data_IF_870069198863
#
_entry.id   IF_870069198863
#
_cell.length_a   1.000
_cell.length_b   1.000
_cell.length_c   1.000
_cell.angle_alpha   90.00
_cell.angle_beta   90.00
_cell.angle_gamma   90.00
#
_symmetry.space_group_name_H-M   'P 1'
#
loop_
_entity.id
_entity.type
_entity.pdbx_description
1 polymer ?
#
# COMPACT_ATOMS: atom_id res chain seq x y z
N UNK A 1 5.65 -3.71 15.86
CA UNK A 1 6.52 -4.52 14.95
C UNK A 1 5.96 -5.87 15.07
N UNK A 2 5.60 -6.98 15.53
CA UNK A 2 5.03 -8.25 15.64
C UNK A 2 3.99 -8.04 14.89
N UNK A 3 2.64 -7.32 15.11
CA UNK A 3 1.38 -7.14 14.68
C UNK A 3 1.75 -6.70 13.12
N UNK A 4 2.65 -5.75 12.76
CA UNK A 4 3.02 -5.32 11.10
C UNK A 4 3.36 -7.21 10.44
N UNK A 5 4.19 -7.32 11.29
CA UNK A 5 4.25 -8.42 10.73
C UNK A 5 3.62 -9.57 9.99
N UNK A 6 2.59 -9.63 11.33
CA UNK A 6 1.26 -10.69 11.27
C UNK A 6 0.62 -10.17 9.88
N UNK A 7 0.33 -8.95 9.77
CA UNK A 7 -0.29 -8.43 8.84
C UNK A 7 0.19 -8.91 7.49
N UNK A 8 1.13 -7.94 7.67
CA UNK A 8 2.22 -8.47 6.00
C UNK A 8 1.84 -9.69 5.77
N UNK A 9 2.41 -11.33 6.17
CA UNK A 9 2.37 -12.58 6.56
C UNK A 9 1.10 -12.27 5.99
N UNK A 10 -0.01 -12.06 6.05
CA UNK A 10 -1.46 -12.17 6.02
C UNK A 10 -1.45 -11.61 4.64
N UNK A 11 -1.44 -10.37 4.13
CA UNK A 11 -1.55 -9.70 3.06
C UNK A 11 -0.66 -10.58 1.98
N UNK A 12 0.92 -11.00 2.05
CA UNK A 12 1.35 -11.82 0.93
C UNK A 12 0.57 -13.00 0.95
N UNK A 13 0.06 -13.45 1.42
CA UNK A 13 -0.49 -15.34 1.48
C UNK A 13 -1.96 -14.56 0.55
N UNK A 14 -2.58 -13.84 0.87
CA UNK A 14 -3.59 -13.37 0.23
C UNK A 14 -3.19 -12.45 -1.07
N UNK A 15 -2.37 -11.89 -1.48
CA UNK A 15 -1.66 -11.50 -3.01
C UNK A 15 -1.50 -12.59 -3.51
N UNK A 16 -0.52 -13.66 -2.67
CA UNK A 16 -0.35 -14.81 -3.88
C UNK A 16 -1.63 -15.99 -4.22
N UNK A 17 -2.73 -15.59 -3.52
CA UNK A 17 -3.76 -16.39 -3.71
C UNK A 17 -4.02 -15.60 -4.85
N UNK A 18 -4.35 -14.01 -4.79
CA UNK A 18 -5.34 -13.09 -6.03
C UNK A 18 -4.27 -13.32 -7.17
N UNK A 19 -3.00 -13.80 -6.96
CA UNK A 19 -1.47 -13.91 -8.56
C UNK A 19 -2.13 -15.37 -9.11
N UNK A 20 -2.92 -16.21 -8.54
CA UNK A 20 -3.39 -17.87 -8.74
C UNK A 20 -2.17 -18.64 -8.48
N UNK A 21 -1.19 -18.27 -7.48
CA UNK A 21 -0.48 -19.35 -7.15
C UNK A 21 -0.88 -20.17 -5.93
N UNK A 22 -1.64 -20.07 -5.57
CA UNK A 22 -2.83 -20.96 -4.84
C UNK A 22 -4.40 -20.33 -5.20
N UNK A 23 -5.01 -21.08 -6.14
CA UNK A 23 -6.27 -20.70 -5.81
C UNK A 23 -6.94 -21.51 -4.14
N UNK A 24 -7.41 -20.74 -3.36
CA UNK A 24 -8.08 -20.85 -1.97
C UNK A 24 -8.99 -21.79 -2.14
N UNK A 25 -9.34 -22.80 -3.15
CA UNK A 25 -10.14 -24.13 -2.91
C UNK A 25 -10.77 -24.43 -2.10
N UNK A 26 -11.63 -24.08 -0.93
CA UNK A 26 -11.91 -24.63 0.18
C UNK A 26 -11.97 -26.31 0.14
N UNK A 27 -11.04 -27.09 0.09
CA UNK A 27 -11.28 -29.04 -0.02
C UNK A 27 -12.14 -29.16 -0.53
N UNK A 28 -12.42 -29.50 -1.74
CA UNK A 28 -13.86 -30.67 -1.57
C UNK A 28 -14.36 -31.00 -1.27
N UNK A 29 -14.31 -31.85 -0.10
CA UNK A 29 -14.69 -32.44 1.22
C UNK A 29 -15.52 -31.24 1.66
N UNK A 30 -14.86 -30.00 2.30
CA UNK A 30 -15.63 -28.72 2.78
C UNK A 30 -16.13 -28.21 2.39
N UNK A 31 -16.45 -27.85 0.77
CA UNK A 31 -17.79 -27.24 -0.16
C UNK A 31 -17.98 -28.13 -0.53
N UNK A 32 -18.16 -29.67 -0.47
CA UNK A 32 -19.27 -30.56 -0.47
C UNK A 32 -20.30 -31.15 0.68
N UNK A 33 -19.17 -30.96 1.60
CA UNK A 33 -19.91 -30.71 3.00
C UNK A 33 -20.78 -29.49 2.97
N UNK A 34 -20.60 -28.30 3.36
CA UNK A 34 -20.94 -26.94 3.12
C UNK A 34 -22.16 -26.99 2.38
N UNK A 35 -21.89 -27.42 0.86
CA UNK A 35 -23.18 -27.42 0.27
C UNK A 35 -24.44 -28.51 0.36
N UNK A 36 -23.98 -29.71 0.85
CA UNK A 36 -24.71 -30.55 1.36
C UNK A 36 -25.79 -30.11 2.71
N UNK A 37 -24.95 -29.27 3.44
CA UNK A 37 -25.63 -29.13 4.53
C UNK A 37 -26.58 -27.27 4.93
N UNK A 38 -25.86 -26.54 3.58
CA UNK A 38 -26.81 -25.14 3.09
C UNK A 38 -27.94 -25.87 2.50
N UNK A 39 -27.94 -26.93 1.89
CA UNK A 39 -29.51 -27.51 0.80
C UNK A 39 -30.65 -28.25 2.21
N UNK A 40 -30.24 -28.32 3.46
CA UNK A 40 -31.01 -28.84 4.43
C UNK A 40 -31.08 -28.10 5.83
N UNK A 41 -30.15 -27.32 6.17
CA UNK A 41 -30.82 -26.28 7.49
C UNK A 41 -29.21 -25.42 7.45
N UNK A 42 -29.31 -23.70 7.48
CA UNK A 42 -29.07 -22.97 7.29
C UNK A 42 -27.57 -22.58 7.09
N UNK A 43 -27.10 -22.08 5.56
CA UNK A 43 -25.82 -21.46 4.96
C UNK A 43 -25.71 -20.39 5.58
N UNK A 44 -25.71 -20.31 7.27
CA UNK A 44 -25.12 -18.90 7.82
C UNK A 44 -23.57 -19.09 8.02
N UNK A 45 -23.28 -20.92 8.59
CA UNK A 45 -21.92 -20.27 8.76
C UNK A 45 -20.82 -20.34 7.90
N UNK A 46 -21.41 -20.67 6.63
CA UNK A 46 -20.15 -20.61 5.41
C UNK A 46 -20.26 -19.21 4.78
N UNK A 47 -21.81 -18.60 5.02
CA UNK A 47 -21.51 -16.95 5.35
C UNK A 47 -20.79 -15.86 5.77
N UNK A 48 -20.96 -16.52 7.46
CA UNK A 48 -20.22 -16.01 7.94
C UNK A 48 -18.48 -15.87 8.14
N UNK A 49 -18.11 -16.58 7.33
CA UNK A 49 -16.62 -17.26 7.42
C UNK A 49 -15.49 -16.29 6.51
N UNK A 50 -17.19 -16.33 5.08
CA UNK A 50 -16.61 -15.33 4.33
C UNK A 50 -16.67 -13.66 4.38
N UNK A 51 -17.73 -13.53 4.99
CA UNK A 51 -17.60 -11.94 5.88
C UNK A 51 -16.87 -11.78 6.89
N UNK A 52 -16.08 -12.26 7.43
CA UNK A 52 -15.08 -12.58 8.54
C UNK A 52 -13.96 -12.09 7.88
N UNK A 53 -13.43 -12.56 6.99
CA UNK A 53 -12.22 -12.79 5.98
C UNK A 53 -12.47 -11.68 5.00
N UNK A 54 -13.27 -11.32 4.32
CA UNK A 54 -13.78 -10.30 3.89
C UNK A 54 -13.37 -8.88 4.63
N UNK A 55 -14.23 -8.98 5.77
CA UNK A 55 -13.94 -7.77 6.70
C UNK A 55 -12.70 -7.79 7.01
N UNK A 56 -11.64 -8.76 7.72
CA UNK A 56 -10.51 -8.91 7.91
C UNK A 56 -9.70 -7.83 7.20
N UNK A 57 -10.30 -8.50 5.52
CA UNK A 57 -9.19 -7.91 4.46
C UNK A 57 -9.05 -6.66 4.03
N UNK A 58 -10.81 -6.26 4.60
CA UNK A 58 -10.94 -4.69 4.18
C UNK A 58 -10.72 -3.70 5.52
N UNK A 59 -10.04 -4.39 6.58
CA UNK A 59 -9.86 -3.23 7.89
C UNK A 59 -8.61 -2.77 7.62
N UNK A 60 -7.65 -4.01 6.70
CA UNK A 60 -6.12 -3.56 6.08
C UNK A 60 -5.98 -2.16 5.59
N UNK A 61 -7.12 -1.78 4.31
CA UNK A 61 -7.06 -1.26 3.41
C UNK A 61 -7.79 0.25 4.11
N UNK A 62 -8.90 -0.07 4.91
CA UNK A 62 -9.49 1.11 5.56
C UNK A 62 -9.11 1.81 7.29
N UNK A 63 -8.01 1.02 7.53
CA UNK A 63 -7.29 1.25 8.95
C UNK A 63 -6.49 2.86 8.80
N UNK A 64 -5.75 2.64 7.69
CA UNK A 64 -5.26 4.33 7.36
C UNK A 64 -6.03 5.20 7.68
N UNK A 65 -7.34 5.39 6.73
CA UNK A 65 -8.14 6.51 6.70
C UNK A 65 -9.13 6.49 8.19
N UNK A 66 -9.73 5.29 8.72
CA UNK A 66 -10.12 5.36 9.68
C UNK A 66 -9.24 5.77 10.85
N UNK A 67 -8.13 5.25 11.08
CA UNK A 67 -6.91 6.31 12.15
C UNK A 67 -6.89 7.36 11.95
N UNK A 68 -6.64 8.45 10.89
CA UNK A 68 -6.55 9.95 10.34
C UNK A 68 -7.86 10.40 10.79
N UNK A 69 -9.04 9.94 10.82
CA UNK A 69 -10.48 10.46 10.63
C UNK A 69 -10.46 10.30 12.88
N UNK A 70 -10.44 9.36 13.39
CA UNK A 70 -9.93 8.99 14.97
C UNK A 70 -8.89 9.80 15.66
N UNK A 71 -7.89 10.14 14.82
CA UNK A 71 -6.98 11.34 15.66
C UNK A 71 -7.81 13.25 15.22
N UNK A 72 -8.32 13.29 14.36
CA UNK A 72 -9.06 14.27 14.18
C UNK A 72 -9.99 14.64 15.21
N UNK A 73 -10.68 13.96 15.71
CA UNK A 73 -11.73 13.73 17.18
C UNK A 73 -10.98 13.82 18.01
N UNK A 74 -10.02 13.27 18.72
CA UNK A 74 -9.36 14.08 19.50
C UNK A 74 -9.11 15.65 19.34
N UNK A 75 -8.65 16.02 18.28
CA UNK A 75 -8.55 17.50 18.33
C UNK A 75 -9.92 18.37 18.58
N UNK A 76 -10.70 17.70 18.97
CA UNK A 76 -12.26 18.39 19.70
C UNK A 76 -13.02 18.52 17.96
N UNK A 77 -12.54 18.72 17.11
CA UNK A 77 -13.69 18.69 15.81
C UNK A 77 -14.18 17.63 15.28
N UNK A 78 -15.87 17.29 15.88
CA UNK A 78 -16.59 16.06 15.92
C UNK A 78 -16.89 16.26 13.99
N UNK A 79 -17.44 17.26 13.63
CA UNK A 79 -17.87 17.78 12.60
C UNK A 79 -17.17 17.06 11.10
N UNK A 80 -15.84 17.49 11.32
CA UNK A 80 -15.14 16.89 9.88
C UNK A 80 -14.83 15.47 9.94
N UNK A 81 -14.80 14.57 11.24
CA UNK A 81 -14.72 13.06 11.36
C UNK A 81 -15.81 12.40 10.78
N UNK A 82 -17.20 12.87 11.26
CA UNK A 82 -18.92 12.53 10.86
C UNK A 82 -18.82 12.57 9.48
N UNK A 83 -18.76 13.84 8.56
CA UNK A 83 -18.85 14.09 7.24
C UNK A 83 -17.71 13.37 6.62
N UNK A 84 -16.54 12.59 6.90
CA UNK A 84 -15.97 11.70 6.06
C UNK A 84 -15.58 10.37 6.09
N UNK A 85 -16.55 9.83 7.43
CA UNK A 85 -17.50 8.78 7.57
C UNK A 85 -18.45 8.17 6.70
N UNK A 86 -19.33 9.29 6.68
CA UNK A 86 -20.40 9.13 5.84
C UNK A 86 -19.98 9.40 4.33
N UNK A 87 -19.27 9.98 4.11
CA UNK A 87 -18.65 10.40 2.68
C UNK A 87 -17.95 9.19 2.13
N UNK A 88 -16.99 8.39 2.91
CA UNK A 88 -16.14 7.17 3.06
C UNK A 88 -17.61 5.58 2.74
N UNK A 89 -17.92 5.68 3.90
CA UNK A 89 -19.27 4.99 3.27
C UNK A 89 -20.46 4.87 1.91
N UNK A 90 -20.53 6.12 1.86
CA UNK A 90 -21.61 6.21 0.40
C UNK A 90 -20.49 6.10 -0.28
N UNK A 91 -19.41 6.23 -0.70
CA UNK A 91 -18.32 6.01 -1.88
C UNK A 91 -18.09 4.87 -1.95
N UNK A 92 -17.84 4.10 -0.94
CA UNK A 92 -17.97 2.46 -0.92
C UNK A 92 -19.56 1.83 -1.01
N UNK A 93 -20.35 2.37 -0.35
CA UNK A 93 -21.77 1.54 -0.97
C UNK A 93 -22.68 1.63 -2.34
N UNK A 94 -21.79 3.27 -2.68
CA UNK A 94 -22.19 3.80 -4.20
C UNK A 94 -22.61 2.21 -5.30
N UNK A 95 -21.42 1.89 -5.91
CA UNK A 95 -21.60 1.01 -6.54
C UNK A 95 -22.46 0.12 -6.32
N UNK A 96 -22.47 -0.87 -4.78
CA UNK A 96 -23.32 -1.79 -4.48
C UNK A 96 -24.58 -1.36 -4.43
N UNK A 97 -25.25 -0.40 -4.80
CA UNK A 97 -26.62 0.48 -4.25
C UNK A 97 -26.87 0.61 -5.69
N UNK A 98 -26.38 0.92 -6.58
CA UNK A 98 -26.33 1.43 -8.00
C UNK A 98 -27.05 0.10 -8.84
N UNK A 99 -26.01 -1.22 -8.77
CA UNK A 99 -26.54 -2.17 -9.40
C UNK A 99 -27.55 -3.03 -8.64
N UNK A 100 -27.67 -2.86 -7.46
CA UNK A 100 -29.09 -3.32 -7.34
C UNK A 100 -30.57 -2.85 -7.58
N UNK A 101 -30.15 -1.27 -7.85
CA UNK A 101 -31.25 -0.47 -8.32
C UNK A 101 -31.31 -0.67 -10.46
N UNK A 102 -30.53 -1.56 -10.78
CA UNK A 102 -30.49 -1.74 -12.35
C UNK A 102 -29.96 -2.96 -12.41
N UNK A 103 -31.15 -3.89 -12.31
CA UNK A 103 -31.00 -5.16 -12.55
C UNK A 103 -30.63 -5.99 -13.94
N UNK A 104 -30.84 -4.77 -14.63
CA UNK A 104 -30.74 -5.30 -16.54
C UNK A 104 -29.04 -4.78 -16.25
N UNK A 105 -28.03 -4.05 -15.82
CA UNK A 105 -26.93 -3.89 -15.67
C UNK A 105 -25.95 -5.03 -14.99
N UNK A 106 -26.58 -5.52 -14.23
CA UNK A 106 -26.26 -7.08 -13.40
C UNK A 106 -25.96 -7.93 -14.64
N UNK A 107 -27.52 -7.94 -15.63
CA UNK A 107 -27.16 -9.02 -16.42
C UNK A 107 -26.33 -8.88 -17.79
N UNK A 108 -26.33 -7.53 -18.30
CA UNK A 108 -25.06 -7.09 -18.84
C UNK A 108 -23.85 -7.14 -18.79
N UNK A 109 -23.43 -7.45 -17.41
CA UNK A 109 -22.12 -7.55 -16.83
C UNK A 109 -21.30 -9.08 -17.54
N UNK A 110 -20.38 -8.75 -18.10
CA UNK A 110 -19.86 -9.85 -19.28
C UNK A 110 -19.91 -11.33 -17.96
N UNK A 111 -19.68 -12.13 -18.17
CA UNK A 111 -19.61 -13.57 -17.72
C UNK A 111 -17.90 -13.80 -16.90
N UNK A 112 -17.22 -14.14 -16.11
CA UNK A 112 -16.51 -14.06 -15.55
C UNK A 112 -15.11 -14.25 -16.29
N UNK A 113 -14.63 -13.95 -17.13
CA UNK A 113 -13.33 -14.58 -18.16
C UNK A 113 -12.73 -14.05 -18.28
N UNK A 114 -11.85 -13.77 -18.66
CA UNK A 114 -10.44 -12.89 -18.85
C UNK A 114 -10.73 -11.65 -18.38
N UNK A 115 -11.40 -10.90 -18.11
CA UNK A 115 -11.21 -9.90 -17.56
C UNK A 115 -11.44 -9.58 -16.10
N UNK A 116 -11.97 -10.45 -15.49
CA UNK A 116 -12.68 -10.90 -13.98
C UNK A 116 -11.03 -11.44 -13.44
N UNK A 117 -9.76 -12.15 -14.22
CA UNK A 117 -8.60 -12.74 -14.21
C UNK A 117 -8.22 -11.13 -14.14
N UNK A 118 -8.02 -10.19 -15.13
CA UNK A 118 -7.17 -9.05 -15.25
C UNK A 118 -7.20 -8.00 -13.82
N UNK A 119 -8.59 -8.61 -13.28
CA UNK A 119 -8.82 -7.26 -11.61
C UNK A 119 -8.05 -8.31 -10.76
N UNK A 120 -8.49 -9.11 -10.90
CA UNK A 120 -7.77 -10.28 -9.75
C UNK A 120 -6.11 -10.11 -9.53
N UNK A 121 -5.54 -10.20 -10.49
CA UNK A 121 -3.91 -10.30 -10.66
C UNK A 121 -3.79 -8.59 -10.50
N UNK A 122 -4.21 -7.53 -11.01
CA UNK A 122 -4.05 -6.02 -10.48
C UNK A 122 -4.11 -5.64 -9.02
N UNK A 123 -5.29 -6.52 -8.38
CA UNK A 123 -5.52 -6.31 -6.48
C UNK A 123 -4.55 -6.92 -6.06
N UNK A 124 -3.75 -8.21 -6.87
CA UNK A 124 -2.74 -8.60 -6.17
C UNK A 124 -1.67 -8.18 -6.47
N UNK A 125 -1.27 -7.23 -7.42
CA UNK A 125 0.08 -6.68 -7.08
C UNK A 125 -0.17 -5.21 -6.35
N UNK A 126 -1.28 -4.79 -6.31
CA UNK A 126 -1.44 -3.42 -5.29
C UNK A 126 -1.31 -4.37 -4.04
N UNK A 127 -1.78 -5.25 -3.21
CA UNK A 127 -1.50 -5.51 -1.97
C UNK A 127 -0.28 -6.40 -1.44
N UNK A 128 0.26 -6.35 -2.92
CA UNK A 128 1.35 -7.52 -2.77
C UNK A 128 2.81 -5.69 -2.34
N UNK A 129 1.89 -4.90 -3.04
CA UNK A 129 3.08 -3.28 -2.90
C UNK A 129 2.84 -3.24 -1.17
N UNK A 130 1.42 -3.41 -0.32
CA UNK A 130 0.76 -2.93 0.39
C UNK A 130 1.47 -3.23 1.55
N UNK A 131 1.58 -4.74 1.27
CA UNK A 131 2.08 -5.70 2.19
C UNK A 131 3.93 -5.34 2.43
N UNK A 132 4.52 -5.26 1.25
CA UNK A 132 5.90 -4.95 1.49
C UNK A 132 6.26 -3.37 2.60
N UNK A 133 4.86 -2.50 2.42
CA UNK A 133 5.21 -1.06 2.81
C UNK A 133 5.24 -1.73 4.83
N UNK A 134 4.08 -2.65 4.99
CA UNK A 134 4.16 -3.01 6.66
C UNK A 134 5.11 -4.02 6.78
N UNK A 135 5.66 -4.58 5.93
CA UNK A 135 7.09 -5.19 6.38
C UNK A 135 8.24 -3.79 6.56
N UNK A 136 8.58 -3.27 5.38
CA UNK A 136 9.13 -1.89 5.89
C UNK A 136 9.05 -1.78 7.40
N UNK A 137 7.71 -0.79 7.46
CA UNK A 137 7.72 -0.58 8.99
C UNK A 137 8.21 -1.87 9.94
N UNK A 138 7.25 -2.48 9.94
CA UNK A 138 8.24 -3.72 10.75
C UNK A 138 9.84 -3.48 11.02
N UNK A 139 10.39 -3.51 9.70
CA UNK A 139 12.25 -3.55 9.54
C UNK A 139 12.72 -2.27 10.02
N UNK A 140 11.84 -1.15 10.13
CA UNK A 140 12.19 0.23 10.72
C UNK A 140 12.39 0.29 12.55
N UNK A 141 11.33 -0.45 12.58
CA UNK A 141 10.86 -0.65 14.39
C UNK A 141 12.10 -1.74 15.05
N UNK A 142 12.57 -2.20 13.86
CA UNK A 142 13.58 -3.10 14.69
C UNK A 142 14.92 -3.27 14.49
N UNK A 143 14.97 -1.81 13.59
CA UNK A 143 16.61 -0.97 13.13
C UNK A 143 16.99 -2.27 12.08
N UNK A 144 16.83 -3.18 11.43
CA UNK A 144 17.73 -4.19 11.00
C UNK A 144 18.46 -3.82 9.66
N UNK A 145 17.79 -2.62 9.44
CA UNK A 145 18.53 -1.92 8.12
C UNK A 145 18.45 -2.28 6.59
N UNK A 146 17.99 -3.54 6.63
CA UNK A 146 17.52 -4.35 5.49
C UNK A 146 16.72 -3.30 4.25
N UNK A 147 15.61 -2.77 4.91
CA UNK A 147 14.93 -2.25 3.66
C UNK A 147 15.36 -0.64 3.75
N UNK A 148 16.17 -0.33 2.82
CA UNK A 148 16.81 1.03 2.49
C UNK A 148 15.49 1.77 1.83
N UNK A 149 15.37 3.16 1.74
CA UNK A 149 14.44 3.89 1.15
C UNK A 149 14.94 3.06 -0.35
N UNK A 150 16.04 3.07 -1.07
CA UNK A 150 15.72 2.69 -2.57
C UNK A 150 15.56 1.53 -2.49
N UNK A 151 15.70 0.71 -1.96
CA UNK A 151 15.10 -0.76 -2.28
C UNK A 151 13.95 -0.62 -1.63
N UNK A 152 12.83 -0.26 -1.54
CA UNK A 152 11.38 -0.18 -1.27
C UNK A 152 10.87 0.54 -2.61
N UNK A 153 11.54 1.67 -2.82
CA UNK A 153 11.00 2.35 -4.41
C UNK A 153 11.42 1.44 -5.57
N UNK A 154 12.43 0.76 -5.76
CA UNK A 154 12.69 -0.17 -6.48
C UNK A 154 11.43 -1.39 -6.70
N UNK A 155 11.23 -1.98 -5.64
CA UNK A 155 10.60 -2.86 -5.57
C UNK A 155 8.97 -2.52 -5.76
N UNK A 156 8.71 -1.31 -5.33
CA UNK A 156 7.23 -0.77 -6.23
C UNK A 156 7.65 -0.70 -7.36
N UNK A 157 8.62 0.19 -8.33
CA UNK A 157 8.61 0.35 -9.60
C UNK A 157 8.33 -1.36 -10.33
N UNK A 158 9.24 -2.25 -9.87
CA UNK A 158 9.35 -3.66 -10.11
C UNK A 158 7.82 -4.39 -10.15
N UNK A 159 7.02 -4.08 -9.34
CA UNK A 159 5.42 -4.82 -9.01
C UNK A 159 4.38 -3.70 -9.70
N UNK A 160 4.83 -2.46 -10.12
CA UNK A 160 3.54 -1.68 -10.54
C UNK A 160 4.18 -1.86 -12.31
N UNK A 161 5.71 -2.38 -12.34
CA UNK A 161 5.55 -2.22 -14.11
C UNK A 161 4.95 -3.24 -14.50
N UNK A 162 5.27 -4.60 -13.69
CA UNK A 162 5.02 -5.86 -13.87
C UNK A 162 3.59 -6.08 -13.83
N UNK A 163 2.77 -5.59 -13.17
CA UNK A 163 1.29 -5.20 -13.31
C UNK A 163 0.87 -4.71 -14.69
N UNK A 164 1.56 -3.56 -15.06
CA UNK A 164 1.51 -2.58 -16.22
C UNK A 164 1.81 -3.56 -17.78
N UNK A 165 2.68 -4.24 -17.62
CA UNK A 165 2.77 -5.46 -18.38
C UNK A 165 2.54 -6.43 -18.86
N UNK A 166 1.63 -7.21 -17.40
CA UNK A 166 0.29 -8.20 -17.53
C UNK A 166 -0.58 -7.69 -17.95
N UNK A 167 -1.10 -6.21 -17.57
CA UNK A 167 -2.32 -6.19 -18.00
C UNK A 167 -2.65 -5.40 -19.63
N UNK A 168 -1.08 -4.97 -20.27
CA UNK A 168 -0.93 -5.39 -21.44
C UNK A 168 -0.73 -6.55 -22.47
N UNK A 169 -1.21 -7.32 -21.61
CA UNK A 169 -0.86 -9.05 -21.98
C UNK A 169 0.76 -9.42 -22.72
N UNK A 170 1.99 -8.99 -22.13
CA UNK A 170 2.77 -9.21 -22.44
C UNK A 170 3.16 -10.49 -21.41
N UNK A 171 3.20 -11.07 -20.21
CA UNK A 171 3.07 -11.94 -19.16
C UNK A 171 1.40 -12.47 -19.54
N UNK A 172 1.66 -13.45 -19.88
CA UNK A 172 0.40 -14.39 -19.11
C UNK A 172 1.12 -15.51 -18.31
N UNK A 173 -0.48 -15.45 -17.02
CA UNK A 173 0.37 -17.09 -16.47
C UNK A 173 -0.43 -18.33 -17.10
N UNK A 174 -0.12 -19.12 -16.63
CA UNK A 174 -0.07 -20.18 -17.49
C UNK A 174 -0.94 -21.01 -17.86
N UNK A 175 -2.34 -20.63 -16.95
CA UNK A 175 -4.08 -20.83 -17.01
C UNK A 175 -4.35 -19.90 -17.87
N UNK A 176 -3.93 -19.00 -18.65
CA UNK A 176 -4.84 -18.68 -19.36
C UNK A 176 -4.73 -18.11 -21.12
N UNK A 177 -5.92 -18.07 -21.58
CA UNK A 177 -5.73 -18.37 -23.18
C UNK A 177 -5.25 -16.74 -23.85
N UNK A 178 -3.99 -17.03 -24.10
CA UNK A 178 -3.25 -15.73 -25.23
C UNK A 178 -4.12 -15.05 -26.04
N UNK A 179 -4.64 -13.67 -25.56
CA UNK A 179 -5.54 -12.51 -25.98
C UNK A 179 -4.39 -12.53 -27.19
N UNK A 180 -5.34 -12.38 -28.75
CA UNK A 180 -4.58 -12.33 -29.70
C UNK A 180 -4.60 -10.42 -29.83
N UNK A 181 -5.44 -9.79 -29.22
CA UNK A 181 -5.56 -8.23 -29.45
C UNK A 181 -5.64 -7.58 -28.50
N UNK A 182 -4.67 -6.56 -28.62
CA UNK A 182 -4.42 -5.47 -27.26
C UNK A 182 -5.57 -4.28 -27.27
N UNK A 183 -6.55 -4.52 -26.55
CA UNK A 183 -7.43 -4.13 -26.58
C UNK A 183 -7.48 -2.67 -26.25
N UNK A 184 -7.60 -1.23 -26.89
CA UNK A 184 -7.63 0.09 -26.40
C UNK A 184 -8.07 0.49 -24.81
N UNK A 185 -8.94 -0.68 -24.30
CA UNK A 185 -9.21 -0.65 -22.82
C UNK A 185 -8.42 -0.97 -22.26
N UNK A 186 -7.36 -2.08 -22.81
CA UNK A 186 -6.55 -2.58 -21.59
C UNK A 186 -5.43 -1.70 -21.18
N UNK A 187 -4.78 -0.78 -22.87
CA UNK A 187 -4.14 0.34 -22.45
C UNK A 187 -4.62 1.22 -21.67
N UNK A 188 -5.99 1.90 -22.03
CA UNK A 188 -6.25 2.78 -21.09
C UNK A 188 -6.15 2.26 -19.32
N UNK A 189 -6.10 1.15 -18.88
CA UNK A 189 -6.15 0.65 -17.63
C UNK A 189 -4.74 0.15 -17.24
N UNK A 190 -3.97 0.38 -18.33
CA UNK A 190 -2.08 -0.29 -17.96
C UNK A 190 -1.29 1.43 -18.08
N UNK A 191 -2.02 2.32 -18.61
CA UNK A 191 -1.71 3.73 -18.67
C UNK A 191 -1.44 4.39 -17.02
N UNK A 192 -2.10 4.20 -16.00
CA UNK A 192 -2.07 4.92 -15.07
C UNK A 192 -0.89 4.25 -14.33
N UNK A 193 -0.61 2.86 -14.15
CA UNK A 193 0.13 1.52 -13.26
C UNK A 193 1.83 1.89 -13.89
N UNK A 194 1.78 2.19 -15.25
CA UNK A 194 2.70 2.45 -16.02
C UNK A 194 3.41 4.03 -15.52
N UNK A 195 2.59 5.20 -15.50
CA UNK A 195 2.51 6.50 -15.31
C UNK A 195 3.20 6.49 -13.84
N UNK A 196 2.56 5.75 -13.35
CA UNK A 196 3.25 5.40 -11.85
C UNK A 196 4.59 4.94 -11.27
N UNK A 197 4.47 3.76 -12.19
CA UNK A 197 5.79 3.09 -12.06
C UNK A 197 6.94 4.32 -12.41
N UNK A 198 6.81 5.22 -13.53
CA UNK A 198 7.82 6.15 -13.93
C UNK A 198 8.15 6.89 -12.71
N UNK A 199 6.96 7.62 -12.70
CA UNK A 199 6.92 8.72 -11.31
C UNK A 199 7.89 8.25 -10.42
N UNK A 200 7.94 7.33 -9.60
CA UNK A 200 8.46 6.37 -9.19
C UNK A 200 10.27 6.31 -9.14
N UNK A 201 10.76 6.40 -10.51
CA UNK A 201 12.32 6.62 -10.98
C UNK A 201 13.18 7.19 -10.39
N UNK A 202 12.37 8.77 -10.32
CA UNK A 202 13.21 10.10 -9.72
C UNK A 202 13.55 10.19 -8.22
N UNK A 203 12.47 9.19 -7.28
CA UNK A 203 12.99 8.70 -6.23
C UNK A 203 14.00 7.73 -6.16
N UNK A 204 14.40 7.05 -6.64
CA UNK A 204 16.04 6.53 -6.57
C UNK A 204 16.84 7.61 -6.94
N UNK A 205 16.89 8.73 -7.40
CA UNK A 205 17.39 9.53 -7.55
C UNK A 205 18.00 10.76 -6.37
N UNK A 206 17.61 10.22 -5.54
CA UNK A 206 17.06 11.20 -4.38
C UNK A 206 16.18 12.40 -4.64
N UNK A 207 15.32 12.30 -5.39
CA UNK A 207 14.27 13.69 -5.42
C UNK A 207 13.05 13.18 -4.31
N UNK A 208 12.49 14.47 -4.05
CA UNK A 208 11.32 14.31 -3.45
C UNK A 208 10.20 13.85 -4.49
N UNK A 209 9.98 12.50 -3.98
CA UNK A 209 8.15 12.49 -4.25
C UNK A 209 6.92 12.85 -4.10
N UNK A 210 6.97 13.97 -3.40
CA UNK A 210 6.10 15.00 -2.80
C UNK A 210 5.03 14.07 -1.56
N UNK A 211 3.62 13.96 -1.66
CA UNK A 211 2.87 12.99 -1.10
C UNK A 211 3.40 11.57 -0.91
N UNK A 212 4.21 11.15 -1.75
CA UNK A 212 4.81 9.89 -1.78
C UNK A 212 5.78 9.59 -0.86
N UNK A 213 6.38 10.43 0.02
CA UNK A 213 7.97 10.10 0.48
C UNK A 213 7.19 10.38 1.73
N UNK A 214 5.79 10.77 2.08
CA UNK A 214 5.29 10.23 3.15
C UNK A 214 5.23 8.60 3.75
N UNK A 215 5.10 7.94 2.66
CA UNK A 215 4.98 6.44 2.73
C UNK A 215 5.71 6.21 2.50
N UNK A 216 7.04 6.48 2.49
CA UNK A 216 8.77 5.95 2.23
C UNK A 216 9.24 5.83 3.07
N UNK A 217 10.06 4.98 3.55
CA UNK A 217 11.18 4.43 4.80
C UNK A 217 11.68 6.07 4.69
N UNK A 218 12.32 6.64 5.59
CA UNK A 218 12.96 8.01 6.01
C UNK A 218 14.54 7.65 5.49
N UNK A 219 14.82 8.81 4.47
CA UNK A 219 16.17 9.20 4.06
C UNK A 219 17.17 8.20 5.36
N UNK A 220 18.05 7.15 5.07
CA UNK A 220 19.09 7.02 5.61
C UNK A 220 20.46 7.52 5.11
N UNK A 221 21.44 7.67 5.81
CA UNK A 221 22.99 8.11 5.85
C UNK A 221 23.39 6.67 4.51
N UNK A 222 23.14 5.85 4.88
CA UNK A 222 23.20 4.23 3.87
C UNK A 222 22.54 4.56 3.00
N UNK A 223 21.67 5.28 3.05
CA UNK A 223 20.38 5.26 0.98
C UNK A 223 21.81 4.94 -0.16
N UNK A 224 22.34 4.00 -0.71
CA UNK A 224 22.44 4.36 -2.00
C UNK A 224 21.70 4.95 -2.93
N UNK A 225 22.31 5.98 -3.61
CA UNK A 225 21.59 7.21 -4.49
C UNK A 225 22.09 6.49 -5.40
N UNK A 226 21.30 5.89 -6.93
CA UNK A 226 21.68 5.14 -8.34
C UNK A 226 22.68 6.12 -8.99
N UNK A 227 22.53 7.33 -8.32
CA UNK A 227 23.86 8.23 -9.14
C UNK A 227 25.17 8.26 -8.71
N UNK A 228 24.69 8.09 -7.38
CA UNK A 228 26.51 7.69 -6.53
C UNK A 228 26.80 6.52 -7.01
N UNK A 229 26.00 5.20 -7.22
CA UNK A 229 26.69 3.96 -7.87
C UNK A 229 26.73 3.98 -9.28
N UNK A 230 26.40 4.57 -9.93
CA UNK A 230 26.44 4.78 -11.57
C UNK A 230 27.51 5.91 -11.73
N UNK A 231 27.78 6.78 -11.53
CA UNK A 231 29.02 7.88 -11.31
C UNK A 231 30.38 7.63 -10.78
N UNK A 232 31.06 6.58 -11.44
CA UNK A 232 32.48 6.22 -10.52
C UNK A 232 32.81 7.93 -9.33
N UNK A 233 33.03 7.72 -8.52
CA UNK A 233 34.35 8.60 -8.28
C UNK A 233 33.97 10.23 -8.20
N UNK A 234 32.65 10.21 -8.32
CA UNK A 234 32.37 12.00 -7.76
C UNK A 234 31.62 12.24 -6.46
N UNK A 235 32.34 12.68 -5.57
CA UNK A 235 32.00 13.19 -3.92
C UNK A 235 31.03 14.23 -4.16
N UNK A 236 29.91 13.57 -4.40
CA UNK A 236 28.20 14.04 -4.23
C UNK A 236 27.78 14.07 -3.28
N UNK A 237 28.65 15.12 -1.95
CA UNK A 237 27.91 15.51 -0.92
C UNK A 237 26.45 14.57 -0.72
N UNK A 238 25.89 14.02 -0.06
CA UNK A 238 24.49 13.75 0.28
C UNK A 238 24.59 14.27 2.13
N UNK A 239 23.97 15.59 1.01
CA UNK A 239 23.16 16.62 1.99
C UNK A 239 22.11 16.01 2.92
N UNK A 240 22.79 15.20 4.09
CA UNK A 240 21.69 14.52 4.65
C UNK A 240 20.95 15.61 5.46
N UNK A 241 19.73 14.82 5.39
CA UNK A 241 18.13 15.16 5.91
C UNK A 241 18.81 15.48 7.36
N UNK A 242 20.08 15.23 7.86
CA UNK A 242 20.26 15.39 9.35
C UNK A 242 20.73 16.12 9.43
N UNK A 243 21.16 17.41 8.18
CA UNK A 243 22.15 18.43 8.68
C UNK A 243 21.88 19.46 9.83
N UNK A 244 20.30 19.51 10.21
CA UNK A 244 19.83 20.27 11.50
C UNK A 244 19.55 20.13 12.64
N UNK A 245 20.07 18.25 12.54
CA UNK A 245 19.09 17.81 13.58
C UNK A 245 19.90 16.62 14.25
N UNK A 246 20.14 16.67 15.38
CA UNK A 246 21.00 15.93 16.58
C UNK A 246 19.99 15.20 17.10
N UNK A 247 20.33 13.86 17.15
CA UNK A 247 19.57 13.17 17.84
C UNK A 247 20.10 12.79 19.60
N UNK A 248 20.67 13.85 19.96
CA UNK A 248 21.36 13.29 21.35
C UNK A 248 20.68 14.80 21.87
N UNK A 249 19.39 14.46 22.60
CA UNK A 249 18.72 15.62 23.69
C UNK A 249 19.69 16.43 24.50
N UNK A 250 20.41 15.62 25.22
CA UNK A 250 21.38 16.35 26.37
C UNK A 250 22.72 17.21 25.90
N UNK A 251 23.68 16.56 24.55
CA UNK A 251 24.27 17.42 24.21
C UNK A 251 23.78 18.95 23.03
N UNK A 252 22.19 18.58 22.80
CA UNK A 252 22.10 19.78 22.06
C UNK A 252 21.05 20.49 23.02
N UNK A 253 20.87 20.35 24.02
CA UNK A 253 20.58 21.48 25.21
C UNK A 253 21.69 21.95 25.93
N UNK A 254 22.58 21.54 26.01
CA UNK A 254 24.07 22.17 26.21
C UNK A 254 24.34 23.30 25.26
N UNK A 255 24.43 22.77 24.00
CA UNK A 255 24.90 23.74 23.08
C UNK A 255 23.73 24.35 22.58
N UNK A 256 22.75 24.56 23.24
CA UNK A 256 21.59 25.84 23.06
C UNK A 256 22.12 26.52 24.40
N UNK A 257 22.26 26.06 25.38
CA UNK A 257 22.34 26.79 26.80
C UNK A 257 23.58 28.06 26.31
N UNK A 258 25.06 27.60 25.94
CA UNK A 258 26.18 27.68 25.42
C UNK A 258 25.47 29.06 24.38
N UNK A 259 25.10 28.84 23.75
CA UNK A 259 24.90 29.66 22.50
C UNK A 259 23.62 30.82 22.63
N UNK A 260 23.27 30.64 23.97
CA UNK A 260 21.51 31.06 23.89
C UNK A 260 20.86 31.25 23.26
N UNK A 261 20.46 30.05 22.09
CA UNK A 261 19.06 29.73 21.58
C UNK A 261 18.43 28.98 22.35
N UNK A 262 16.68 29.51 21.83
CA UNK A 262 15.66 27.94 21.91
C UNK A 262 15.95 27.07 21.35
N UNK A 263 15.41 25.99 22.35
CA UNK A 263 15.50 24.64 21.77
C UNK A 263 14.35 24.29 21.20
N UNK A 264 14.46 23.68 19.46
CA UNK A 264 13.12 23.01 19.26
C UNK A 264 13.30 21.52 19.12
N UNK A 265 12.07 20.90 19.82
CA UNK A 265 12.27 19.60 19.86
C UNK A 265 11.24 18.72 19.06
N UNK A 266 11.62 18.21 17.94
CA UNK A 266 10.95 17.36 17.35
C UNK A 266 9.92 15.75 17.37
N UNK A 267 9.37 15.62 17.83
CA UNK A 267 8.35 14.60 18.17
C UNK A 267 7.95 13.59 17.10
N UNK A 268 8.82 12.81 16.48
CA UNK A 268 8.82 12.14 15.16
C UNK A 268 8.40 10.59 15.15
N UNK A 269 7.97 10.06 14.81
CA UNK A 269 7.63 8.27 14.67
C UNK A 269 8.37 7.52 13.44
N UNK A 270 8.89 6.83 13.26
CA UNK A 270 9.68 5.97 12.43
C UNK A 270 8.65 5.75 11.51
N UNK A 271 7.42 5.35 11.67
CA UNK A 271 6.50 4.37 10.89
C UNK A 271 5.37 5.62 10.38
N UNK A 272 5.51 6.78 11.19
CA UNK A 272 4.36 7.38 11.46
C UNK A 272 4.43 8.17 9.75
N UNK A 273 3.11 8.19 9.01
CA UNK A 273 2.98 8.47 7.73
C UNK A 273 3.02 10.59 7.42
N UNK A 274 2.14 10.60 9.12
CA UNK A 274 1.54 12.11 9.24
C UNK A 274 2.93 13.04 9.17
N UNK A 275 3.70 12.35 10.23
CA UNK A 275 5.15 12.83 10.65
C UNK A 275 5.82 13.22 9.72
N UNK A 276 5.94 12.39 8.65
CA UNK A 276 7.05 12.36 7.79
C UNK A 276 5.90 13.15 6.77
N UNK A 277 4.70 13.15 6.42
CA UNK A 277 4.32 14.54 5.84
C UNK A 277 4.58 15.94 6.19
N UNK A 278 4.48 16.03 7.55
CA UNK A 278 4.73 17.17 7.92
C UNK A 278 6.33 17.35 8.14
N UNK A 279 7.01 16.53 8.72
CA UNK A 279 8.64 16.30 7.73
C UNK A 279 9.26 17.20 6.64
N UNK A 280 8.52 16.20 5.79
CA UNK A 280 8.36 16.83 3.84
C UNK A 280 7.62 18.32 3.70
N UNK A 281 6.84 18.73 4.20
CA UNK A 281 5.76 20.03 3.99
C UNK A 281 5.98 21.16 4.92
N UNK A 282 6.57 20.80 6.20
CA UNK A 282 6.72 22.25 7.24
C UNK A 282 8.17 22.18 7.87
N UNK A 283 8.55 20.96 7.74
CA UNK A 283 10.00 21.16 8.20
C UNK A 283 10.85 20.50 7.23
N UNK A 284 10.82 20.74 5.86
CA UNK A 284 11.63 21.07 5.11
C UNK A 284 13.76 21.54 5.08
N UNK A 285 14.78 20.47 5.56
CA UNK A 285 15.88 21.24 5.92
C UNK A 285 16.47 20.82 4.21
#
# INVERSE_FOLDING_TARGET
PIVNLFIALVLVGFALSLLGMYELQLPHQLTNFLNRKSNESSGIVGILFMAMTISAVSFSCTAPFVGAVFTATVGGEWFYPILGMIGFSAAFASPFVLFAMFPKWLEALPKSGSWMNIVKVLLGFIELAAAFKFLSNADLVWQWGIVSRPLTIAFWIVIFLMAGFYVLGFITLKHESKSEQISTGRMLLAMPFLMFSFYLIPGLLGSSLGFWDAFLPPKQPTDVSLVASIGGSGGVSSTSADEGWSKDFEASVASAIESGKPVFIDFTGYTCTNCRAMESNIFPL
#
